data_IF_662321954728
#
_entry.id   IF_662321954728
#
_cell.length_a   1.000
_cell.length_b   1.000
_cell.length_c   1.000
_cell.angle_alpha   90.00
_cell.angle_beta   90.00
_cell.angle_gamma   90.00
#
_symmetry.space_group_name_H-M   'P 1'
#
loop_
_entity.id
_entity.type
_entity.pdbx_description
1 polymer ?
#
# COMPACT_ATOMS: atom_id res chain seq x y z
N UNK A 1 12.77 30.13 -22.79
CA UNK A 1 11.93 30.80 -21.52
C UNK A 1 12.48 30.31 -20.35
N UNK A 2 12.49 31.00 -19.74
CA UNK A 2 12.94 31.25 -17.89
C UNK A 2 12.06 30.17 -17.35
N UNK A 3 12.59 28.92 -16.80
CA UNK A 3 11.99 27.91 -15.68
C UNK A 3 11.11 28.54 -14.39
N UNK A 4 10.02 28.01 -14.39
CA UNK A 4 9.16 28.65 -13.00
C UNK A 4 10.30 28.08 -11.93
N UNK A 5 10.16 29.52 -11.22
CA UNK A 5 11.14 29.01 -10.01
C UNK A 5 10.42 28.89 -8.11
N UNK A 6 8.96 30.27 -8.63
CA UNK A 6 7.97 30.55 -7.49
C UNK A 6 6.95 29.49 -7.92
N UNK A 7 6.42 29.34 -7.03
CA UNK A 7 5.05 28.86 -6.75
C UNK A 7 3.83 29.58 -7.78
N UNK A 8 3.60 28.44 -8.92
CA UNK A 8 2.17 28.90 -9.56
C UNK A 8 1.46 27.62 -9.21
N UNK A 9 0.17 28.36 -9.01
CA UNK A 9 -1.25 27.03 -8.76
C UNK A 9 -1.05 26.40 -9.90
N UNK A 10 -1.35 27.11 -10.92
CA UNK A 10 -1.23 26.69 -12.44
C UNK A 10 -0.75 25.61 -12.92
N UNK A 11 0.50 25.72 -12.62
CA UNK A 11 2.08 24.86 -12.84
C UNK A 11 1.57 23.26 -11.97
N UNK A 12 1.39 24.32 -10.74
CA UNK A 12 1.37 22.65 -9.61
C UNK A 12 -0.02 21.84 -10.02
N UNK A 13 -1.11 22.39 -10.40
CA UNK A 13 -2.40 21.50 -11.08
C UNK A 13 -1.79 21.17 -12.04
N UNK A 14 -1.13 21.13 -13.13
CA UNK A 14 -0.37 20.70 -14.18
C UNK A 14 0.01 19.90 -13.89
N UNK A 15 0.80 19.47 -13.00
CA UNK A 15 1.86 18.38 -12.83
C UNK A 15 1.00 17.89 -11.80
N UNK A 16 0.18 18.14 -11.43
CA UNK A 16 -0.78 16.78 -10.47
C UNK A 16 -1.56 16.19 -11.62
N UNK A 17 -2.23 16.83 -12.68
CA UNK A 17 -2.77 16.07 -13.68
C UNK A 17 -1.98 15.03 -14.56
N UNK A 18 -0.36 15.66 -14.77
CA UNK A 18 0.32 14.59 -15.40
C UNK A 18 0.89 13.52 -14.55
N UNK A 19 1.05 13.50 -13.31
CA UNK A 19 1.39 12.99 -12.46
C UNK A 19 -0.35 11.30 -12.04
N UNK A 20 -1.31 12.59 -12.28
CA UNK A 20 -2.20 11.47 -12.04
C UNK A 20 -2.62 10.61 -13.37
N UNK A 21 -1.96 10.72 -14.64
CA UNK A 21 -1.52 9.97 -15.86
C UNK A 21 -0.02 9.18 -15.78
N UNK A 22 -0.04 8.80 -14.94
CA UNK A 22 1.61 7.98 -14.57
C UNK A 22 2.59 8.67 -14.87
N UNK A 23 2.42 9.63 -15.82
CA UNK A 23 3.79 10.42 -15.88
C UNK A 23 4.74 10.69 -14.42
N UNK A 24 6.21 10.26 -14.81
CA UNK A 24 6.99 10.37 -13.10
C UNK A 24 7.55 12.05 -13.62
N UNK A 25 7.76 12.44 -12.25
CA UNK A 25 8.08 13.78 -11.93
C UNK A 25 9.41 14.41 -12.72
N UNK A 26 10.21 13.13 -12.81
CA UNK A 26 11.28 13.49 -13.44
C UNK A 26 11.22 13.44 -15.14
N UNK A 27 10.24 13.01 -15.92
CA UNK A 27 10.08 13.38 -16.87
C UNK A 27 9.17 14.64 -16.86
N UNK A 28 8.34 14.88 -16.08
CA UNK A 28 7.27 16.17 -16.18
C UNK A 28 8.58 17.41 -16.35
N UNK A 29 9.68 17.52 -15.24
CA UNK A 29 10.24 18.44 -14.90
C UNK A 29 11.22 17.63 -16.13
N UNK A 30 11.45 17.76 -17.69
CA UNK A 30 12.20 18.00 -17.89
C UNK A 30 11.89 18.27 -19.40
N UNK A 31 10.74 19.07 -19.51
CA UNK A 31 10.00 20.17 -20.68
C UNK A 31 10.13 21.61 -19.90
N UNK A 32 10.30 22.18 -20.81
CA UNK A 32 11.15 23.34 -20.79
C UNK A 32 9.89 24.66 -20.05
N UNK A 33 8.95 24.67 -20.21
CA UNK A 33 7.90 25.23 -19.49
C UNK A 33 7.54 24.78 -17.61
N UNK A 34 8.17 23.33 -17.74
CA UNK A 34 7.88 22.98 -16.15
C UNK A 34 9.05 23.54 -15.22
N UNK A 35 8.74 23.39 -13.83
CA UNK A 35 10.09 24.05 -13.10
C UNK A 35 11.00 22.67 -13.16
N UNK A 36 12.10 22.71 -12.64
CA UNK A 36 12.70 21.79 -12.56
C UNK A 36 12.46 21.10 -10.94
N UNK A 37 13.29 19.83 -11.16
CA UNK A 37 13.00 19.02 -10.24
C UNK A 37 12.41 19.26 -8.63
N UNK A 38 14.27 19.91 -8.42
CA UNK A 38 14.17 20.83 -6.93
C UNK A 38 13.30 21.48 -6.70
N UNK A 39 12.76 22.22 -7.51
CA UNK A 39 11.85 23.48 -7.02
C UNK A 39 10.57 22.72 -6.71
N UNK A 40 10.31 21.74 -7.73
CA UNK A 40 8.81 20.97 -7.04
C UNK A 40 8.83 20.64 -5.78
N UNK A 41 10.07 19.79 -5.63
CA UNK A 41 10.31 18.94 -4.28
C UNK A 41 10.46 20.36 -2.95
N UNK A 42 10.71 21.34 -3.34
CA UNK A 42 10.69 22.34 -2.77
C UNK A 42 9.11 22.92 -2.35
N UNK A 43 8.69 23.08 -3.46
CA UNK A 43 6.98 23.40 -3.40
C UNK A 43 6.24 22.32 -2.67
N UNK A 44 6.57 21.08 -2.82
CA UNK A 44 6.08 20.24 -1.81
C UNK A 44 6.20 20.17 -0.01
N UNK A 45 7.61 20.68 0.16
CA UNK A 45 7.93 20.53 1.43
C UNK A 45 7.33 21.92 2.20
N UNK A 46 6.95 23.40 1.20
CA UNK A 46 6.62 24.00 1.98
C UNK A 46 5.22 24.69 1.88
N UNK A 47 4.71 23.79 1.11
CA UNK A 47 3.19 23.86 0.71
C UNK A 47 2.62 22.75 0.89
N UNK A 48 1.79 22.48 2.09
CA UNK A 48 1.32 21.11 2.70
C UNK A 48 0.23 20.42 1.78
N UNK A 49 -0.81 21.54 1.67
CA UNK A 49 -2.01 21.23 0.24
C UNK A 49 -1.37 21.00 -0.78
N UNK A 50 -0.44 21.28 -1.11
CA UNK A 50 0.18 21.03 -2.67
C UNK A 50 0.67 19.31 -2.51
N UNK A 51 1.37 19.48 -1.39
CA UNK A 51 2.53 18.09 -0.67
C UNK A 51 1.08 17.19 -0.93
N UNK A 52 -0.06 17.19 -0.66
CA UNK A 52 -1.23 16.30 -0.31
C UNK A 52 -1.51 16.12 -1.71
N UNK A 53 -1.97 16.89 -3.02
CA UNK A 53 -2.76 16.96 -4.11
C UNK A 53 -1.51 15.84 -4.91
N UNK A 54 -0.54 16.35 -4.41
CA UNK A 54 1.31 15.84 -5.80
C UNK A 54 1.14 14.17 -5.32
N UNK A 55 0.71 13.97 -3.52
CA UNK A 55 0.88 12.30 -3.57
C UNK A 55 -0.37 11.87 -3.94
N UNK A 56 -1.41 12.40 -4.14
CA UNK A 56 -2.94 12.23 -4.69
C UNK A 56 -2.72 11.49 -5.48
N UNK A 57 -2.10 12.82 -6.43
CA UNK A 57 -2.33 12.59 -7.94
C UNK A 57 -0.84 11.36 -8.29
N UNK A 58 -0.10 11.18 -7.96
CA UNK A 58 1.09 10.10 -7.99
C UNK A 58 0.17 8.47 -7.52
N UNK A 59 -0.52 8.31 -6.92
CA UNK A 59 -1.38 7.56 -6.25
C UNK A 59 -2.00 6.88 -7.59
N UNK A 60 -3.37 7.72 -7.95
CA UNK A 60 -3.73 7.77 -8.94
C UNK A 60 -3.12 7.36 -10.53
N UNK A 61 -2.22 7.88 -10.30
CA UNK A 61 -1.13 7.37 -11.26
C UNK A 61 -0.53 6.03 -11.73
N UNK A 62 -0.35 5.17 -10.53
CA UNK A 62 -0.89 4.23 -10.32
C UNK A 62 -1.65 3.27 -10.68
N UNK A 63 -2.54 3.65 -10.57
CA UNK A 63 -4.09 3.27 -11.48
C UNK A 63 -4.28 3.11 -12.65
N UNK A 64 -3.43 4.69 -13.24
CA UNK A 64 -3.35 4.79 -14.97
C UNK A 64 -2.61 3.87 -15.44
N UNK A 65 -1.42 3.99 -14.48
CA UNK A 65 -0.57 2.77 -15.40
C UNK A 65 -1.06 1.54 -15.16
N UNK A 66 -1.62 0.61 -14.41
CA UNK A 66 -1.82 -0.37 -14.38
C UNK A 66 -3.41 -0.55 -15.69
N UNK A 67 -4.01 0.33 -15.70
CA UNK A 67 -4.90 0.32 -16.86
C UNK A 67 -3.97 0.61 -18.22
N UNK A 68 -3.01 0.92 -18.79
CA UNK A 68 -2.37 1.30 -19.87
C UNK A 68 -1.65 -0.35 -20.12
N UNK A 69 -1.11 -1.54 -18.55
CA UNK A 69 -1.15 -2.58 -18.76
C UNK A 69 -1.66 -3.55 -19.53
N UNK A 70 -2.88 -2.97 -19.81
CA UNK A 70 -4.20 -3.44 -20.01
C UNK A 70 -4.30 -3.76 -21.34
N UNK A 71 -4.07 -2.29 -22.05
CA UNK A 71 -3.78 -1.57 -23.64
C UNK A 71 -2.53 -2.21 -23.93
N UNK A 72 -1.74 -2.10 -23.36
CA UNK A 72 -0.34 -2.72 -23.95
C UNK A 72 -0.25 -4.47 -23.87
N UNK A 73 -0.93 -5.08 -23.18
CA UNK A 73 -1.18 -6.29 -23.66
C UNK A 73 -1.78 -6.61 -24.76
N UNK A 74 -2.94 -5.82 -24.76
CA UNK A 74 -4.27 -6.13 -26.10
C UNK A 74 -3.43 -5.25 -27.22
N UNK A 75 -3.03 -4.31 -26.96
CA UNK A 75 -1.98 -3.85 -28.47
C UNK A 75 -1.01 -4.77 -29.83
N UNK A 76 -0.84 -3.56 -30.42
CA UNK A 76 -0.22 -4.56 -31.41
C UNK A 76 1.42 -4.36 -30.82
N UNK A 77 2.33 -5.27 -31.47
CA UNK A 77 4.00 -4.44 -31.39
C UNK A 77 4.12 -6.04 -30.71
N UNK A 78 5.58 -5.62 -30.88
CA UNK A 78 6.69 -7.16 -30.68
C UNK A 78 5.95 -7.33 -29.05
N UNK A 79 6.17 -8.90 -28.89
CA UNK A 79 5.90 -9.23 -27.63
C UNK A 79 6.94 -8.69 -26.02
N UNK A 80 8.20 -8.91 -26.60
CA UNK A 80 9.47 -8.66 -25.53
C UNK A 80 9.09 -7.12 -25.40
N UNK A 81 9.24 -6.29 -26.13
CA UNK A 81 9.32 -4.80 -25.64
C UNK A 81 7.68 -4.68 -24.92
N UNK A 82 6.69 -5.73 -25.16
CA UNK A 82 5.53 -5.19 -24.27
C UNK A 82 5.63 -5.86 -22.83
N UNK A 83 6.03 -7.16 -23.01
CA UNK A 83 6.50 -7.71 -21.22
C UNK A 83 7.63 -7.04 -20.73
N UNK A 84 8.39 -6.35 -20.92
CA UNK A 84 9.38 -5.65 -20.22
C UNK A 84 8.49 -4.48 -19.83
N UNK A 85 7.65 -3.77 -20.29
CA UNK A 85 6.99 -2.62 -20.53
C UNK A 85 5.85 -2.54 -19.08
N UNK A 86 5.39 -3.92 -19.54
CA UNK A 86 4.38 -4.36 -18.29
C UNK A 86 4.80 -4.82 -16.77
N UNK A 87 5.77 -5.40 -16.72
CA UNK A 87 6.91 -5.63 -15.38
C UNK A 87 7.52 -4.86 -15.10
N UNK A 88 8.04 -3.75 -15.66
CA UNK A 88 8.52 -2.47 -14.65
C UNK A 88 7.74 -1.76 -14.47
N UNK A 89 6.18 -1.32 -15.29
CA UNK A 89 5.22 -0.50 -14.46
C UNK A 89 4.63 -1.46 -13.17
N UNK A 90 4.16 -3.05 -13.69
CA UNK A 90 3.56 -3.43 -11.98
C UNK A 90 5.03 -3.47 -11.05
N UNK A 91 6.07 -3.60 -11.57
CA UNK A 91 7.21 -3.46 -10.26
C UNK A 91 6.89 -2.59 -9.60
N UNK A 92 6.89 -1.47 -10.19
CA UNK A 92 6.90 0.37 -9.93
C UNK A 92 5.80 0.34 -9.11
N UNK A 93 4.56 0.00 -9.45
CA UNK A 93 3.24 0.42 -8.98
C UNK A 93 3.01 -0.31 -7.19
N UNK A 94 3.36 -1.71 -7.62
CA UNK A 94 3.58 -2.51 -6.34
C UNK A 94 4.39 -1.98 -4.89
N UNK A 95 5.40 -0.84 -5.68
CA UNK A 95 6.31 -0.31 -4.97
C UNK A 95 5.73 0.65 -4.00
N UNK A 96 5.04 1.52 -4.87
CA UNK A 96 4.88 3.06 -4.83
C UNK A 96 3.29 2.90 -4.06
N UNK A 97 2.56 2.18 -4.69
CA UNK A 97 1.46 1.61 -4.12
C UNK A 97 0.71 0.65 -3.36
N UNK A 98 1.69 0.49 -2.66
CA UNK A 98 2.09 -1.40 -1.88
C UNK A 98 0.73 -1.79 -1.05
N UNK A 99 0.16 -0.96 -1.11
CA UNK A 99 -1.30 -1.29 -0.08
C UNK A 99 -2.41 -2.25 -0.83
N UNK A 100 -2.38 -1.18 -2.32
CA UNK A 100 -3.32 -1.31 -3.46
C UNK A 100 -3.07 -2.83 -4.06
N UNK A 101 -1.45 -2.65 -4.80
CA UNK A 101 -1.03 -3.59 -5.46
C UNK A 101 0.18 -4.29 -4.96
N UNK A 102 0.72 -3.84 -3.84
CA UNK A 102 1.89 -5.23 -3.44
C UNK A 102 1.05 -6.55 -2.94
N UNK A 103 2.17 -7.76 -3.51
CA UNK A 103 1.57 -8.70 -2.92
C UNK A 103 1.38 -8.73 -1.85
N UNK A 104 0.36 -9.92 -1.42
CA UNK A 104 -0.17 -10.04 -0.18
C UNK A 104 0.26 -11.63 -0.07
N UNK A 105 1.24 -11.79 0.71
CA UNK A 105 1.68 -13.18 0.78
C UNK A 105 1.14 -13.67 2.30
N UNK A 106 0.12 -14.46 2.46
CA UNK A 106 -0.30 -15.05 3.78
C UNK A 106 0.50 -16.18 4.05
N UNK A 107 1.52 -16.14 4.97
CA UNK A 107 2.11 -17.70 5.92
C UNK A 107 1.05 -18.14 6.02
N UNK A 108 0.53 -19.48 5.87
CA UNK A 108 -0.02 -20.52 6.49
C UNK A 108 1.63 -21.10 6.95
N UNK A 109 1.04 -21.81 8.37
CA UNK A 109 2.02 -22.32 9.19
C UNK A 109 2.30 -23.44 9.02
N UNK A 110 4.11 -23.84 8.73
CA UNK A 110 4.83 -24.62 8.83
C UNK A 110 4.22 -25.89 8.21
N UNK A 111 5.08 -26.91 7.92
CA UNK A 111 4.86 -28.24 7.30
C UNK A 111 4.50 -29.09 8.58
N UNK A 112 3.46 -30.39 8.86
CA UNK A 112 2.91 -31.19 9.74
C UNK A 112 3.74 -31.41 10.87
N UNK A 113 5.15 -30.69 11.09
CA UNK A 113 5.94 -30.50 12.70
C UNK A 113 5.90 -29.39 13.15
N UNK A 114 5.00 -28.73 12.57
CA UNK A 114 5.04 -27.04 13.10
C UNK A 114 4.23 -26.39 13.74
N UNK A 115 4.93 -25.81 14.64
CA UNK A 115 3.42 -25.40 15.41
C UNK A 115 2.58 -23.94 14.83
N UNK A 116 1.00 -23.86 14.93
CA UNK A 116 0.82 -23.01 14.49
C UNK A 116 1.17 -21.24 15.13
N UNK A 117 0.81 -20.41 14.17
CA UNK A 117 1.40 -18.75 14.41
C UNK A 117 0.88 -18.47 15.39
N UNK A 118 1.46 -18.52 16.39
CA UNK A 118 1.12 -18.17 17.49
C UNK A 118 0.72 -16.06 17.81
N UNK A 119 -0.21 -15.75 17.60
CA UNK A 119 0.02 -13.78 17.36
C UNK A 119 0.11 -13.76 19.35
N UNK A 120 0.75 -12.79 19.57
CA UNK A 120 1.08 -12.17 21.07
C UNK A 120 0.33 -10.48 20.76
N UNK A 121 -0.52 -10.25 21.74
CA UNK A 121 -1.38 -9.06 21.58
C UNK A 121 -0.80 -8.06 23.03
N UNK A 122 -0.37 -7.28 23.32
CA UNK A 122 0.01 -6.28 24.47
C UNK A 122 -0.63 -5.70 24.57
N UNK A 123 -1.16 -4.88 25.29
CA UNK A 123 -2.53 -4.33 26.01
C UNK A 123 -1.77 -3.54 27.11
N UNK A 124 -1.36 -2.27 27.28
CA UNK A 124 -1.37 -1.60 28.40
C UNK A 124 -2.41 -1.40 29.09
N UNK A 125 -2.56 -1.52 30.57
CA UNK A 125 -3.73 -1.68 31.04
C UNK A 125 -3.60 -0.26 32.45
N UNK A 126 -2.50 -0.14 32.22
CA UNK A 126 -2.35 0.97 33.29
C UNK A 126 -3.22 2.33 33.74
N UNK A 127 -3.86 2.69 32.41
CA UNK A 127 -5.00 3.60 32.55
C UNK A 127 -6.48 3.00 32.76
N UNK A 128 -6.54 1.12 32.65
CA UNK A 128 -7.87 0.48 33.13
C UNK A 128 -8.51 0.62 34.30
N UNK A 129 -10.02 1.08 34.31
CA UNK A 129 -10.87 1.66 35.48
C UNK A 129 -11.27 -0.12 35.88
N UNK A 130 -11.52 -0.45 37.00
CA UNK A 130 -12.03 -1.50 37.98
C UNK A 130 -13.01 -2.65 37.08
N UNK A 131 -13.92 -1.70 36.49
CA UNK A 131 -14.82 -2.16 35.71
C UNK A 131 -14.67 -2.81 34.35
N UNK A 132 -13.38 -2.65 33.62
CA UNK A 132 -12.59 -2.39 33.18
C UNK A 132 -11.88 -4.10 32.82
N UNK A 133 -11.18 -3.74 34.18
CA UNK A 133 -10.36 -5.23 34.89
C UNK A 133 -11.37 -6.43 34.87
N UNK A 134 -12.45 -5.91 35.46
CA UNK A 134 -13.63 -7.21 35.38
C UNK A 134 -13.53 -7.64 34.98
N UNK A 135 -14.06 -7.23 33.69
CA UNK A 135 -14.33 -7.91 32.18
C UNK A 135 -13.40 -8.69 31.74
N UNK A 136 -12.06 -8.08 31.52
CA UNK A 136 -10.71 -8.63 31.25
C UNK A 136 -10.68 -9.88 32.02
N UNK A 137 -10.86 -9.93 33.83
CA UNK A 137 -10.93 -11.13 34.32
C UNK A 137 -12.09 -12.63 33.84
N UNK A 138 -13.41 -11.82 33.50
CA UNK A 138 -14.42 -13.01 33.25
C UNK A 138 -14.01 -13.24 32.08
N UNK A 139 -13.00 -12.61 30.96
CA UNK A 139 -12.76 -12.93 29.83
C UNK A 139 -11.86 -13.87 29.37
N UNK A 140 -11.04 -13.74 30.71
CA UNK A 140 -9.26 -14.33 30.67
C UNK A 140 -10.08 -15.98 31.18
N UNK A 141 -11.01 -16.07 32.71
CA UNK A 141 -11.25 -17.44 33.15
C UNK A 141 -12.41 -18.42 32.20
N UNK A 142 -12.58 -17.44 31.41
CA UNK A 142 -13.89 -18.18 30.64
C UNK A 142 -12.87 -18.95 29.19
N UNK A 143 -12.06 -18.10 28.74
CA UNK A 143 -10.99 -18.66 27.65
C UNK A 143 -10.28 -19.92 28.01
N UNK A 144 -9.65 -19.40 29.49
CA UNK A 144 -9.18 -20.73 30.18
C UNK A 144 -9.73 -22.35 30.84
N UNK A 145 -10.88 -21.92 30.69
CA UNK A 145 -12.22 -23.50 30.48
C UNK A 145 -12.60 -23.89 29.20
N UNK A 146 -12.47 -23.20 28.07
CA UNK A 146 -12.63 -23.90 26.33
C UNK A 146 -12.03 -24.58 26.01
N UNK A 147 -10.93 -24.75 26.42
CA UNK A 147 -10.07 -25.71 26.48
C UNK A 147 -9.75 -27.32 26.27
N UNK A 148 -10.92 -27.54 26.83
CA UNK A 148 -10.67 -29.16 28.63
C UNK A 148 -12.08 -30.09 27.19
N UNK A 149 -12.54 -29.67 26.28
CA UNK A 149 -13.73 -31.23 26.34
C UNK A 149 -13.25 -30.80 24.32
N UNK A 150 -12.61 -31.76 23.88
CA UNK A 150 -12.28 -32.36 23.08
C UNK A 150 -11.64 -34.19 22.82
N UNK A 151 -12.31 -35.44 23.33
CA UNK A 151 -12.03 -36.31 22.90
C UNK A 151 -12.10 -37.55 23.71
N UNK A 152 -13.30 -38.33 24.17
CA UNK A 152 -13.50 -39.67 24.81
C UNK A 152 -14.64 -39.90 24.82
N UNK A 153 -15.26 -40.62 23.73
CA UNK A 153 -16.46 -41.74 23.79
C UNK A 153 -16.27 -42.22 22.27
N UNK A 154 -16.31 -43.93 22.44
CA UNK A 154 -16.25 -44.32 20.81
C UNK A 154 -15.26 -46.05 21.06
N UNK A 155 -15.38 -46.44 22.17
CA UNK A 155 -14.71 -47.87 22.25
C UNK A 155 -15.93 -48.59 22.04
N UNK A 156 -15.86 -49.03 20.46
CA UNK A 156 -16.82 -50.39 19.85
C UNK A 156 -16.56 -51.92 20.58
N UNK A 157 -17.59 -52.55 20.92
CA UNK A 157 -18.37 -53.60 21.32
C UNK A 157 -16.86 -54.63 20.19
N UNK A 158 -16.72 -56.06 20.95
CA UNK A 158 -16.04 -56.62 20.98
C UNK A 158 -17.23 -58.24 20.82
#
# INVERSE_FOLDING_TARGET
>A
MARPSLFNESVAEEICRRLSMGEPLARICADDEMPAYSTVRKWEAENPEFSALSTRAKVDGTHFMADECLEIADGKGDPADKRIRIDTRLRLIGKWNRHVYGDKLAHVGGDKTDAPIRQSHSFDLTSASDEELDVIERFIRRSANAGGDQGGEGASEG
#
